data_IF_143437003672
#
_entry.id   IF_143437003672
#
_cell.length_a   1.000
_cell.length_b   1.000
_cell.length_c   1.000
_cell.angle_alpha   90.00
_cell.angle_beta   90.00
_cell.angle_gamma   90.00
#
_symmetry.space_group_name_H-M   'P 1'
#
loop_
_entity.id
_entity.type
_entity.pdbx_description
1 polymer ?
#
# COMPACT_ATOMS: atom_id res chain seq x y z
N UNK A 1 17.92 0.76 10.19
CA UNK A 1 18.63 -0.46 10.59
C UNK A 1 17.90 -1.40 11.42
N UNK A 2 17.29 -1.10 12.77
CA UNK A 2 16.34 -2.35 13.81
C UNK A 2 15.23 -2.91 12.87
N UNK A 3 14.46 -1.70 12.12
CA UNK A 3 12.86 -2.70 11.64
C UNK A 3 13.42 -3.80 10.94
N UNK A 4 14.57 -4.02 9.91
CA UNK A 4 14.64 -4.67 8.97
C UNK A 4 15.40 -6.11 9.75
N UNK A 5 16.22 -5.82 10.54
CA UNK A 5 16.89 -6.67 11.60
C UNK A 5 15.40 -7.49 12.23
N UNK A 6 14.49 -7.18 12.95
CA UNK A 6 13.39 -7.84 13.46
C UNK A 6 12.62 -8.43 12.57
N UNK A 7 12.78 -7.90 11.25
CA UNK A 7 11.79 -8.69 10.02
C UNK A 7 12.39 -10.27 9.57
N UNK A 8 13.87 -10.05 9.46
CA UNK A 8 15.03 -11.62 9.22
C UNK A 8 14.36 -11.90 9.92
N UNK A 9 13.84 -11.56 11.40
CA UNK A 9 13.82 -12.91 12.48
C UNK A 9 12.45 -14.15 12.79
N UNK A 10 11.81 -12.42 11.63
CA UNK A 10 10.12 -13.47 11.21
C UNK A 10 10.26 -14.30 9.98
N UNK A 11 11.15 -14.06 9.34
CA UNK A 11 11.39 -14.97 8.12
C UNK A 11 11.53 -16.45 8.22
N UNK A 12 12.05 -17.39 9.12
CA UNK A 12 11.85 -18.75 9.26
C UNK A 12 10.59 -19.52 9.79
N UNK A 13 9.39 -18.47 10.14
CA UNK A 13 8.39 -18.45 10.59
C UNK A 13 7.24 -18.75 9.39
N UNK A 14 7.57 -17.94 8.55
CA UNK A 14 6.81 -17.36 7.05
C UNK A 14 7.12 -18.96 5.69
N UNK A 15 9.18 -19.21 5.75
CA UNK A 15 9.23 -19.76 5.55
C UNK A 15 8.43 -21.77 5.34
N UNK A 16 7.54 -22.18 6.45
CA UNK A 16 6.91 -23.56 5.74
C UNK A 16 5.39 -22.97 4.98
N UNK A 17 4.96 -21.58 4.75
CA UNK A 17 4.10 -21.21 3.90
C UNK A 17 4.45 -20.67 2.78
N UNK A 18 5.79 -20.90 2.14
CA UNK A 18 5.74 -20.37 0.97
C UNK A 18 5.28 -20.50 -0.03
N UNK A 19 4.47 -21.87 -0.25
CA UNK A 19 4.00 -22.62 -1.41
C UNK A 19 2.37 -20.83 -1.45
N UNK A 20 1.91 -20.81 -0.36
CA UNK A 20 0.65 -19.62 0.27
C UNK A 20 1.32 -18.77 -0.36
N UNK A 21 2.21 -18.05 0.03
CA UNK A 21 2.93 -16.65 -0.58
C UNK A 21 2.91 -17.06 -1.85
N UNK A 22 3.64 -17.82 -2.64
CA UNK A 22 3.51 -17.94 -4.31
C UNK A 22 2.39 -18.06 -4.75
N UNK A 23 1.84 -18.47 -4.19
CA UNK A 23 0.15 -18.45 -4.86
C UNK A 23 -0.31 -17.13 -4.84
N UNK A 24 -0.56 -16.53 -3.35
CA UNK A 24 -0.84 -14.70 -3.16
C UNK A 24 0.06 -13.80 -4.22
N UNK A 25 1.47 -13.78 -4.27
CA UNK A 25 1.74 -13.30 -5.34
C UNK A 25 1.54 -13.34 -6.68
N UNK A 26 1.28 -14.25 -7.32
CA UNK A 26 0.56 -14.79 -8.74
C UNK A 26 -0.60 -15.01 -8.73
N UNK A 27 -1.43 -14.87 -7.76
CA UNK A 27 -2.93 -14.41 -7.74
C UNK A 27 -2.51 -12.74 -8.00
N UNK A 28 -1.98 -12.15 -6.95
CA UNK A 28 -1.50 -10.47 -6.86
C UNK A 28 -1.23 -10.12 -8.29
N UNK A 29 -0.34 -10.64 -9.21
CA UNK A 29 0.46 -10.48 -10.47
C UNK A 29 -0.87 -10.06 -11.32
N UNK A 30 -1.55 -11.51 -11.34
CA UNK A 30 -2.87 -11.92 -12.35
C UNK A 30 -3.80 -10.69 -12.34
N UNK A 31 -4.24 -10.59 -11.08
CA UNK A 31 -5.24 -9.41 -10.51
C UNK A 31 -4.30 -7.82 -10.88
N UNK A 32 -3.08 -7.67 -11.03
CA UNK A 32 -2.67 -6.49 -11.37
C UNK A 32 -2.67 -6.24 -13.22
N UNK A 33 -1.94 -7.58 -13.62
CA UNK A 33 -2.65 -7.51 -14.96
C UNK A 33 -4.41 -7.35 -15.89
N UNK A 34 -5.35 -8.47 -14.83
CA UNK A 34 -6.72 -7.70 -15.36
C UNK A 34 -6.54 -6.15 -15.20
N UNK A 35 -5.95 -5.83 -14.32
CA UNK A 35 -6.51 -4.68 -13.72
C UNK A 35 -5.75 -2.98 -14.74
N UNK A 36 -4.56 -3.63 -14.98
CA UNK A 36 -3.98 -3.02 -16.62
C UNK A 36 -4.91 -3.12 -18.04
N UNK A 37 -5.14 -4.57 -18.10
CA UNK A 37 -6.18 -4.43 -19.55
C UNK A 37 -7.32 -3.77 -19.30
N UNK A 38 -8.14 -4.05 -18.03
CA UNK A 38 -9.60 -3.30 -17.88
C UNK A 38 -9.00 -1.51 -17.60
N UNK A 39 -8.28 -1.22 -17.36
CA UNK A 39 -8.00 0.71 -17.91
C UNK A 39 -7.87 0.86 -19.12
N UNK A 40 -6.75 -0.20 -20.26
CA UNK A 40 -6.34 0.16 -21.17
C UNK A 40 -7.48 -0.12 -22.55
N UNK A 41 -8.72 -0.20 -21.82
CA UNK A 41 -10.21 -0.58 -22.22
C UNK A 41 -10.62 0.55 -22.70
N UNK A 42 -10.27 1.70 -21.77
CA UNK A 42 -10.53 3.23 -21.60
C UNK A 42 -10.40 3.64 -23.67
N UNK A 43 -9.47 3.38 -23.71
CA UNK A 43 -8.75 3.96 -25.12
C UNK A 43 -9.97 3.33 -26.30
N UNK A 44 -10.07 1.92 -26.70
CA UNK A 44 -11.15 1.88 -27.50
C UNK A 44 -12.93 2.11 -27.28
N UNK A 45 -13.28 2.05 -26.02
CA UNK A 45 -14.24 2.74 -25.89
C UNK A 45 -14.65 4.22 -25.70
N UNK A 46 -13.36 5.73 -25.45
CA UNK A 46 -13.11 6.79 -26.01
C UNK A 46 -13.31 6.56 -27.66
N UNK A 47 -12.77 6.02 -28.17
CA UNK A 47 -12.09 5.98 -29.61
C UNK A 47 -14.36 6.37 -30.88
N UNK A 48 -14.90 4.58 -29.75
CA UNK A 48 -15.83 4.30 -30.44
C UNK A 48 -16.63 5.50 -29.82
N UNK A 49 -16.76 6.01 -28.73
CA UNK A 49 -17.59 6.96 -28.31
C UNK A 49 -17.65 8.25 -29.04
N UNK A 50 -16.04 8.66 -29.74
CA UNK A 50 -15.84 10.17 -29.92
C UNK A 50 -15.08 9.91 -31.46
N UNK A 51 -16.31 8.45 -32.33
CA UNK A 51 -15.89 8.49 -33.58
C UNK A 51 -13.93 8.45 -33.90
N UNK A 52 -13.29 8.61 -33.26
CA UNK A 52 -11.59 8.40 -33.45
C UNK A 52 -11.07 7.28 -33.36
N UNK A 53 -11.99 5.97 -33.15
CA UNK A 53 -11.33 4.45 -33.69
C UNK A 53 -11.02 4.49 -34.91
N UNK A 54 -9.55 3.75 -34.90
CA UNK A 54 -8.36 3.45 -36.60
C UNK A 54 -9.62 2.31 -36.73
N UNK A 55 -10.10 2.88 -38.20
CA UNK A 55 -10.44 1.59 -38.90
C UNK A 55 -9.30 0.60 -39.60
N UNK A 56 -9.60 -0.81 -38.97
CA UNK A 56 -8.69 -1.61 -39.50
C UNK A 56 -9.50 -2.92 -40.14
N UNK A 57 -8.69 -3.30 -41.51
CA UNK A 57 -9.90 -3.18 -42.57
C UNK A 57 -9.38 -4.71 -42.64
N UNK A 58 -7.67 -5.51 -42.19
CA UNK A 58 -6.98 -6.22 -42.72
C UNK A 58 -6.32 -6.65 -41.48
N UNK A 59 -6.26 -8.24 -40.56
CA UNK A 59 -6.10 -8.47 -39.79
C UNK A 59 -4.18 -8.85 -39.79
N UNK A 60 -3.45 -8.59 -39.04
CA UNK A 60 -1.81 -9.41 -39.17
C UNK A 60 -1.77 -10.30 -38.12
N UNK A 61 -0.68 -11.36 -38.71
CA UNK A 61 -0.35 -12.46 -38.59
C UNK A 61 -0.16 -12.56 -37.04
N UNK A 62 -0.47 -13.49 -36.01
CA UNK A 62 -0.59 -13.38 -34.89
C UNK A 62 1.07 -13.55 -34.02
N UNK A 63 1.42 -12.41 -33.94
CA UNK A 63 2.31 -12.03 -32.74
C UNK A 63 2.33 -12.06 -32.02
N UNK A 64 3.12 -12.47 -30.41
CA UNK A 64 2.82 -11.99 -29.13
C UNK A 64 3.71 -10.91 -28.99
N UNK A 65 3.50 -10.01 -30.09
CA UNK A 65 3.81 -8.36 -29.92
C UNK A 65 2.76 -7.09 -29.61
N UNK A 66 2.65 -6.36 -28.76
CA UNK A 66 1.72 -5.42 -28.12
C UNK A 66 1.04 -4.80 -29.22
N UNK A 67 1.88 -4.23 -30.36
CA UNK A 67 1.26 -3.56 -31.44
C UNK A 67 0.38 -4.69 -32.45
N UNK A 68 1.03 -5.98 -32.73
CA UNK A 68 -0.16 -6.90 -33.03
C UNK A 68 -1.18 -7.03 -32.57
N UNK A 69 -1.14 -7.12 -31.31
CA UNK A 69 -2.63 -7.68 -30.50
C UNK A 69 -3.48 -5.97 -30.23
N UNK A 70 -2.67 -5.14 -30.39
CA UNK A 70 -3.69 -3.74 -30.45
C UNK A 70 -4.22 -3.52 -31.66
N UNK A 71 -3.48 -4.15 -32.49
CA UNK A 71 -4.22 -4.40 -34.37
C UNK A 71 -5.18 -5.20 -34.46
N UNK A 72 -4.80 -6.20 -34.17
CA UNK A 72 -6.29 -7.33 -34.28
C UNK A 72 -7.60 -6.88 -33.45
N UNK A 73 -7.01 -6.25 -32.12
CA UNK A 73 -8.12 -5.86 -31.51
C UNK A 73 -9.04 -5.11 -31.90
N UNK A 74 -8.07 -3.99 -32.58
CA UNK A 74 -8.68 -3.05 -33.47
C UNK A 74 -9.99 -2.96 -34.83
N UNK A 75 -9.43 -4.50 -35.67
CA UNK A 75 -9.64 -5.18 -36.37
C UNK A 75 -10.83 -5.68 -35.97
N UNK A 76 -10.90 -6.40 -34.96
CA UNK A 76 -12.04 -7.24 -34.30
C UNK A 76 -13.15 -5.94 -33.94
N UNK A 77 -13.09 -4.86 -33.68
CA UNK A 77 -14.10 -3.72 -33.10
C UNK A 77 -14.43 -3.33 -34.56
N UNK A 78 -13.45 -2.92 -35.27
CA UNK A 78 -13.93 -2.28 -36.49
C UNK A 78 -14.53 -3.32 -37.24
N UNK A 79 -14.78 -4.88 -37.36
CA UNK A 79 -15.80 -5.59 -37.94
C UNK A 79 -17.44 -5.57 -37.26
N UNK A 80 -17.31 -5.61 -35.83
CA UNK A 80 -18.66 -5.44 -35.52
C UNK A 80 -18.61 -3.43 -35.18
N UNK A 81 -18.17 -3.19 -35.31
CA UNK A 81 -19.09 -1.66 -35.82
C UNK A 81 -19.22 -1.95 -37.25
N UNK A 82 -18.93 -2.47 -38.38
CA UNK A 82 -19.67 -2.12 -39.88
C UNK A 82 -20.95 -3.61 -39.39
N UNK A 83 -20.99 -4.06 -38.85
CA UNK A 83 -21.64 -5.35 -39.16
C UNK A 83 -23.15 -5.04 -38.49
N UNK A 84 -22.66 -4.39 -36.99
CA UNK A 84 -23.76 -4.50 -35.75
C UNK A 84 -23.62 -3.09 -35.54
N UNK A 85 -23.31 -1.99 -35.86
CA UNK A 85 -23.43 -0.57 -35.50
C UNK A 85 -22.21 -0.26 -33.96
N UNK A 86 -21.97 0.86 -33.84
CA UNK A 86 -21.24 1.59 -33.32
C UNK A 86 -21.99 1.43 -31.53
N UNK A 87 -23.13 1.24 -31.08
CA UNK A 87 -23.46 0.71 -30.19
C UNK A 87 -23.38 -0.50 -29.25
N UNK A 88 -24.07 -1.26 -30.39
CA UNK A 88 -23.52 -2.54 -29.96
C UNK A 88 -21.76 -2.80 -29.60
N UNK A 89 -20.93 -2.18 -30.40
CA UNK A 89 -19.50 -2.18 -30.31
C UNK A 89 -19.26 -1.47 -28.82
N UNK A 90 -20.20 -0.46 -28.55
CA UNK A 90 -19.93 -0.10 -27.44
C UNK A 90 -20.16 -0.84 -26.13
N UNK A 91 -21.62 -1.25 -26.25
CA UNK A 91 -21.68 -2.60 -25.31
C UNK A 91 -20.87 -3.45 -25.20
N UNK A 92 -19.94 -4.27 -26.50
CA UNK A 92 -19.62 -5.23 -26.45
C UNK A 92 -18.17 -4.70 -25.35
N UNK A 93 -17.53 -3.73 -25.25
CA UNK A 93 -16.27 -3.01 -24.93
C UNK A 93 -16.60 -3.09 -23.31
N UNK A 94 -17.96 -2.72 -23.20
CA UNK A 94 -18.58 -2.14 -21.60
C UNK A 94 -18.74 -3.55 -21.31
N UNK A 95 -18.77 -4.40 -21.62
CA UNK A 95 -18.99 -5.62 -21.25
C UNK A 95 -17.74 -6.48 -20.57
N UNK A 96 -17.29 -6.16 -21.88
CA UNK A 96 -15.59 -6.95 -22.06
C UNK A 96 -14.59 -6.01 -20.58
N UNK A 97 -15.27 -4.75 -19.91
CA UNK A 97 -14.40 -4.31 -18.98
C UNK A 97 -15.06 -5.11 -17.97
N UNK A 98 -16.20 -5.45 -17.88
CA UNK A 98 -16.71 -5.83 -16.59
C UNK A 98 -16.67 -6.95 -16.45
N UNK A 99 -16.30 -7.69 -17.30
CA UNK A 99 -15.65 -9.10 -17.09
C UNK A 99 -14.11 -9.20 -16.67
N UNK A 100 -12.95 -8.09 -17.23
CA UNK A 100 -11.84 -8.11 -16.77
C UNK A 100 -11.81 -7.32 -15.47
N UNK A 101 -12.74 -6.50 -14.88
CA UNK A 101 -12.87 -6.04 -13.62
C UNK A 101 -13.31 -7.12 -12.59
N UNK A 102 -14.11 -8.23 -12.94
CA UNK A 102 -14.81 -9.28 -12.44
C UNK A 102 -13.60 -10.29 -12.37
N UNK A 103 -12.44 -10.53 -13.01
CA UNK A 103 -11.73 -11.53 -12.68
C UNK A 103 -10.36 -10.67 -11.79
N UNK A 104 -9.94 -9.30 -12.22
CA UNK A 104 -9.33 -8.68 -11.26
C UNK A 104 -9.66 -8.65 -9.55
N UNK A 105 -11.16 -8.66 -9.49
CA UNK A 105 -11.95 -8.60 -8.35
C UNK A 105 -11.09 -10.36 -7.86
N UNK A 106 -11.67 -11.26 -8.33
CA UNK A 106 -11.08 -12.77 -8.02
C UNK A 106 -10.37 -13.05 -7.52
N UNK A 107 -9.05 -12.22 -8.98
CA UNK A 107 -7.98 -12.87 -8.14
C UNK A 107 -7.26 -11.92 -7.07
N UNK A 108 -7.46 -10.57 -6.74
CA UNK A 108 -7.48 -9.98 -5.93
C UNK A 108 -7.66 -10.36 -4.42
N UNK A 109 -9.53 -11.30 -4.67
CA UNK A 109 -9.43 -11.98 -3.55
C UNK A 109 -8.96 -13.03 -3.02
N UNK A 110 -8.49 -14.16 -4.32
CA UNK A 110 -7.50 -15.43 -3.91
C UNK A 110 -6.46 -15.17 -3.59
N UNK A 111 -5.66 -13.82 -3.58
CA UNK A 111 -4.38 -13.28 -3.71
C UNK A 111 -4.15 -13.16 -1.95
N UNK A 112 -5.92 -12.69 -1.59
CA UNK A 112 -5.80 -12.26 0.14
C UNK A 112 -6.37 -13.42 0.65
N UNK A 113 -6.99 -14.29 0.26
CA UNK A 113 -7.24 -15.57 0.49
C UNK A 113 -6.12 -16.37 0.95
N UNK A 114 -5.21 -16.53 0.34
CA UNK A 114 -4.15 -17.19 0.49
C UNK A 114 -2.69 -16.96 1.55
N UNK A 115 -3.11 -15.57 1.75
CA UNK A 115 -2.32 -14.56 2.84
C UNK A 115 -2.70 -15.23 4.07
N UNK A 116 -4.55 -15.31 4.27
CA UNK A 116 -4.94 -15.70 5.33
C UNK A 116 -3.98 -16.87 6.30
N UNK A 117 -3.50 -18.42 5.72
CA UNK A 117 -3.14 -18.92 6.45
C UNK A 117 -1.50 -18.64 7.22
N UNK A 118 -0.80 -17.90 5.99
CA UNK A 118 0.19 -17.49 6.78
C UNK A 118 0.13 -16.23 7.72
N UNK A 119 -0.75 -15.57 7.78
CA UNK A 119 -1.20 -14.76 8.76
C UNK A 119 -1.61 -15.64 10.23
N UNK A 120 -2.09 -16.24 9.89
CA UNK A 120 -2.65 -17.13 11.39
C UNK A 120 -2.53 -17.95 11.57
N UNK A 121 -1.49 -18.26 10.55
CA UNK A 121 -0.09 -20.05 11.17
C UNK A 121 0.99 -19.38 11.77
N UNK A 122 1.57 -18.18 11.13
CA UNK A 122 2.80 -17.20 11.81
C UNK A 122 2.91 -17.22 13.33
N UNK A 123 1.54 -16.32 13.67
CA UNK A 123 1.00 -16.02 15.07
C UNK A 123 1.01 -16.96 16.02
N UNK A 124 0.03 -18.44 15.66
CA UNK A 124 0.17 -19.55 15.93
C UNK A 124 1.07 -20.62 16.55
N UNK A 125 2.43 -20.63 15.35
CA UNK A 125 3.75 -21.02 15.30
C UNK A 125 4.56 -20.36 16.33
N UNK A 126 4.34 -18.93 17.00
CA UNK A 126 5.08 -18.31 17.57
C UNK A 126 4.35 -18.22 19.14
N UNK A 127 2.84 -18.18 18.95
CA UNK A 127 2.57 -18.37 20.58
C UNK A 127 2.49 -19.79 20.98
N UNK A 128 2.73 -20.97 20.29
CA UNK A 128 3.11 -22.41 20.74
C UNK A 128 4.67 -22.38 21.35
N UNK A 129 5.63 -21.72 20.54
CA UNK A 129 6.55 -21.72 20.81
C UNK A 129 6.83 -20.93 22.14
N UNK A 130 6.24 -19.52 22.69
CA UNK A 130 6.04 -18.81 23.54
C UNK A 130 5.85 -19.34 24.77
N UNK A 131 4.46 -20.02 24.87
CA UNK A 131 4.12 -20.87 25.68
C UNK A 131 4.43 -22.18 25.83
N UNK A 132 5.18 -23.25 24.99
CA UNK A 132 6.03 -24.26 25.36
C UNK A 132 7.55 -23.97 26.15
N UNK A 133 7.87 -22.10 25.62
CA UNK A 133 9.65 -21.84 26.50
C UNK A 133 8.34 -21.78 28.02
N UNK A 134 7.19 -21.28 28.02
CA UNK A 134 6.99 -20.84 29.54
C UNK A 134 7.00 -22.13 30.60
N UNK A 135 6.36 -23.33 29.99
CA UNK A 135 6.33 -24.15 30.77
C UNK A 135 7.97 -24.51 30.67
N UNK A 136 8.93 -24.58 30.47
CA UNK A 136 10.49 -24.99 30.78
C UNK A 136 10.90 -23.76 31.93
N UNK A 137 10.73 -22.61 31.73
CA UNK A 137 11.15 -21.89 32.82
C UNK A 137 10.80 -22.52 34.78
N UNK A 138 12.16 -21.74 34.78
CA UNK A 138 11.46 -22.28 36.37
C UNK A 138 11.01 -21.53 37.41
N UNK A 139 9.91 -22.23 38.62
CA UNK A 139 9.18 -21.46 39.36
C UNK A 139 9.65 -19.84 39.61
N UNK A 140 10.76 -19.99 40.03
CA UNK A 140 11.09 -18.42 40.34
C UNK A 140 11.28 -17.27 39.55
N UNK A 141 11.02 -17.60 38.21
CA UNK A 141 10.80 -16.61 36.99
C UNK A 141 9.40 -16.24 37.54
N UNK A 142 8.53 -16.82 37.72
CA UNK A 142 7.14 -16.59 37.78
C UNK A 142 6.76 -15.22 39.39
N UNK A 143 7.00 -14.37 39.14
CA UNK A 143 6.46 -12.94 40.02
C UNK A 143 4.83 -12.24 39.37
N UNK A 144 4.39 -12.26 39.83
CA UNK A 144 3.06 -11.00 39.60
C UNK A 144 3.26 -10.26 38.50
N UNK A 145 4.01 -9.45 38.54
CA UNK A 145 4.45 -8.87 37.73
C UNK A 145 4.85 -9.39 36.34
N UNK A 146 5.59 -10.55 36.14
CA UNK A 146 6.30 -11.06 35.35
C UNK A 146 5.22 -12.18 34.50
N UNK A 147 3.88 -12.07 35.75
CA UNK A 147 2.95 -13.00 35.13
C UNK A 147 2.15 -12.11 33.46
N UNK A 148 1.91 -10.75 34.25
CA UNK A 148 1.35 -9.56 33.90
C UNK A 148 2.43 -9.25 32.57
N UNK A 149 3.54 -9.41 32.30
CA UNK A 149 4.25 -8.96 31.11
C UNK A 149 4.20 -10.19 30.14
N UNK A 150 4.13 -11.14 30.39
CA UNK A 150 4.28 -12.66 29.74
C UNK A 150 2.66 -12.61 29.22
N UNK A 151 1.36 -12.48 30.10
CA UNK A 151 0.06 -12.04 29.11
C UNK A 151 0.22 -11.16 28.18
N UNK A 152 0.88 -9.84 28.50
CA UNK A 152 1.03 -8.76 27.71
C UNK A 152 1.72 -9.27 26.61
N UNK A 153 3.03 -9.98 25.59
CA UNK A 153 3.58 -9.87 25.35
C UNK A 153 3.01 -11.39 24.52
N UNK A 154 2.34 -12.05 25.19
CA UNK A 154 1.04 -13.34 24.60
C UNK A 154 0.04 -12.56 23.44
N UNK A 155 0.04 -11.64 23.90
CA UNK A 155 -1.35 -10.48 23.16
C UNK A 155 -1.36 -9.96 22.28
N UNK A 156 -0.77 -8.25 22.69
CA UNK A 156 -0.38 -7.28 22.04
C UNK A 156 0.75 -7.55 21.74
N UNK A 157 1.83 -7.90 22.12
CA UNK A 157 3.06 -7.96 21.05
C UNK A 157 3.36 -8.69 19.87
N UNK A 158 2.36 -9.65 19.92
CA UNK A 158 2.36 -10.71 18.81
C UNK A 158 0.98 -9.99 17.75
N UNK A 159 0.06 -9.07 18.31
CA UNK A 159 -0.95 -8.82 17.17
C UNK A 159 0.01 -7.51 16.51
N UNK A 160 1.19 -6.80 17.13
CA UNK A 160 2.16 -6.16 16.46
C UNK A 160 3.08 -6.83 15.53
N UNK A 161 3.34 -8.21 15.70
CA UNK A 161 4.27 -9.03 14.74
C UNK A 161 3.12 -9.14 13.34
N UNK A 162 2.20 -9.57 13.89
CA UNK A 162 1.19 -10.07 12.96
C UNK A 162 0.93 -8.89 11.86
N UNK A 163 0.61 -7.83 12.70
CA UNK A 163 0.31 -6.37 11.69
C UNK A 163 1.79 -6.05 10.98
N UNK A 164 3.06 -5.98 11.50
CA UNK A 164 4.50 -5.86 10.97
C UNK A 164 4.87 -7.47 9.68
N UNK A 165 4.34 -7.87 9.65
CA UNK A 165 4.65 -9.35 9.10
C UNK A 165 3.68 -8.70 7.85
N UNK A 166 2.52 -8.58 7.58
CA UNK A 166 1.37 -8.54 6.77
C UNK A 166 2.00 -7.07 6.44
N UNK A 167 2.30 -6.26 6.64
CA UNK A 167 2.85 -5.11 6.29
C UNK A 167 3.75 -5.18 5.18
N UNK A 168 4.72 -6.20 5.67
CA UNK A 168 6.22 -6.03 5.39
C UNK A 168 5.81 -7.01 4.05
N UNK A 169 4.58 -8.14 4.03
CA UNK A 169 4.74 -8.68 2.34
C UNK A 169 4.25 -7.92 1.21
N UNK A 170 3.32 -6.82 2.24
CA UNK A 170 2.24 -5.71 0.66
C UNK A 170 3.75 -5.08 0.34
N UNK A 171 4.44 -4.67 1.16
CA UNK A 171 5.45 -3.40 1.03
C UNK A 171 6.63 -3.61 0.12
N UNK A 172 7.10 -5.14 0.36
CA UNK A 172 7.86 -5.54 -0.06
C UNK A 172 8.20 -6.69 -1.20
N UNK A 173 6.98 -7.02 -1.45
CA UNK A 173 6.62 -7.97 -2.43
C UNK A 173 5.52 -7.72 -3.04
N UNK A 174 4.23 -7.47 -3.02
CA UNK A 174 3.05 -7.06 -3.82
C UNK A 174 2.93 -5.64 -4.62
N UNK A 175 4.08 -4.42 -3.53
CA UNK A 175 3.58 -3.59 -4.09
C UNK A 175 5.07 -3.30 -5.18
N UNK A 176 5.53 -3.57 -5.10
CA UNK A 176 7.35 -3.53 -5.92
C UNK A 176 6.61 -4.21 -7.61
N UNK A 177 5.84 -5.46 -7.41
CA UNK A 177 5.45 -6.56 -8.27
C UNK A 177 4.43 -5.52 -9.46
N UNK A 178 3.79 -4.95 -8.13
CA UNK A 178 2.55 -3.89 -9.13
C UNK A 178 3.13 -2.46 -9.84
N UNK A 179 4.50 -1.83 -8.91
CA UNK A 179 5.23 -1.25 -9.64
C UNK A 179 5.77 -1.25 -11.10
N UNK A 180 6.62 -2.62 -10.59
CA UNK A 180 7.20 -2.82 -11.46
C UNK A 180 6.29 -3.48 -13.32
N UNK A 181 5.16 -3.91 -13.39
CA UNK A 181 4.00 -4.34 -14.28
C UNK A 181 3.46 -2.83 -15.16
N UNK A 182 3.00 -1.77 -14.14
CA UNK A 182 2.83 -0.55 -14.83
C UNK A 182 3.86 -0.01 -15.06
N UNK A 183 5.01 -0.06 -14.58
CA UNK A 183 6.41 0.74 -15.16
C UNK A 183 6.47 -0.06 -16.66
N UNK A 184 6.52 -1.19 -16.86
CA UNK A 184 7.19 -1.70 -18.21
C UNK A 184 5.68 -1.38 -18.69
N UNK A 185 4.47 -1.57 -18.28
CA UNK A 185 3.77 -0.77 -19.62
C UNK A 185 3.72 0.18 -19.53
N UNK A 186 3.90 0.90 -18.93
CA UNK A 186 4.01 2.55 -19.36
C UNK A 186 5.11 2.58 -20.42
N UNK A 187 6.49 2.04 -20.31
CA UNK A 187 7.59 1.79 -21.14
C UNK A 187 7.37 1.76 -22.86
N UNK A 188 6.43 0.77 -22.41
CA UNK A 188 6.09 0.46 -23.91
C UNK A 188 5.16 0.65 -24.76
N UNK A 189 4.15 1.66 -23.67
CA UNK A 189 3.51 2.65 -24.79
C UNK A 189 4.34 3.92 -25.02
N UNK A 190 4.73 4.50 -24.24
CA UNK A 190 5.86 5.37 -25.17
C UNK A 190 6.90 5.92 -23.69
N UNK A 191 8.17 5.52 -24.36
CA UNK A 191 9.41 5.69 -23.28
C UNK A 191 9.67 6.94 -22.86
N UNK A 192 9.55 7.93 -23.95
CA UNK A 192 9.80 9.59 -23.77
C UNK A 192 8.77 9.88 -22.71
N UNK A 193 7.59 9.93 -22.71
CA UNK A 193 6.70 10.39 -21.82
C UNK A 193 6.84 9.55 -20.00
N UNK A 194 7.08 8.27 -20.53
CA UNK A 194 7.51 7.45 -19.08
C UNK A 194 9.09 8.46 -18.84
N UNK A 195 10.03 8.51 -19.61
CA UNK A 195 10.88 8.83 -19.35
C UNK A 195 10.69 10.66 -18.36
N UNK A 196 10.34 11.71 -19.13
CA UNK A 196 9.92 12.33 -18.70
C UNK A 196 8.71 12.75 -17.03
N UNK A 197 8.34 11.77 -17.03
CA UNK A 197 7.53 11.28 -15.49
C UNK A 197 8.61 10.64 -14.93
N UNK A 198 9.19 10.41 -15.14
CA UNK A 198 10.60 9.55 -13.71
C UNK A 198 11.48 10.45 -13.78
N UNK A 199 11.64 11.73 -14.08
CA UNK A 199 12.35 12.71 -13.49
C UNK A 199 11.94 13.84 -12.89
N UNK A 200 10.25 13.37 -12.94
CA UNK A 200 9.44 14.73 -11.88
C UNK A 200 8.89 13.58 -10.43
N UNK A 201 9.34 12.39 -10.93
CA UNK A 201 8.57 11.85 -9.64
C UNK A 201 9.70 12.16 -8.34
N UNK A 202 11.48 12.62 -8.66
CA UNK A 202 11.91 12.64 -7.50
C UNK A 202 11.95 13.85 -6.67
N UNK A 203 11.09 14.84 -7.42
CA UNK A 203 11.12 16.35 -6.94
C UNK A 203 9.56 16.09 -6.19
N UNK A 204 8.36 15.72 -6.08
CA UNK A 204 7.39 15.05 -5.26
C UNK A 204 8.33 14.28 -4.07
N UNK A 205 8.81 13.24 -4.37
CA UNK A 205 9.84 12.51 -3.62
C UNK A 205 10.52 13.05 -2.04
N UNK A 206 11.46 14.42 -2.84
CA UNK A 206 11.80 15.28 -2.32
C UNK A 206 11.18 16.10 -1.51
N UNK A 207 9.94 16.67 -1.37
CA UNK A 207 9.21 17.43 -0.32
C UNK A 207 8.36 16.39 0.20
N UNK A 208 7.64 15.17 0.32
CA UNK A 208 7.18 14.03 0.80
C UNK A 208 8.07 13.64 2.07
N UNK A 209 9.41 13.36 1.79
CA UNK A 209 10.76 12.78 2.55
C UNK A 209 11.04 13.62 3.40
N UNK A 210 10.88 14.82 2.89
CA UNK A 210 10.75 15.92 3.96
C UNK A 210 10.30 16.17 5.00
N UNK A 211 9.05 16.09 5.04
CA UNK A 211 7.44 15.98 5.61
C UNK A 211 7.48 14.57 6.58
N UNK A 212 7.87 13.45 6.21
CA UNK A 212 8.22 12.11 6.53
C UNK A 212 9.28 12.92 7.58
N UNK A 213 10.50 12.39 7.27
CA UNK A 213 11.62 12.88 8.12
C UNK A 213 11.25 13.79 9.59
N UNK A 214 10.38 15.57 9.34
CA UNK A 214 10.32 16.26 10.26
C UNK A 214 9.32 15.51 11.24
N UNK A 215 8.20 14.06 10.65
CA UNK A 215 7.19 14.03 11.45
C UNK A 215 8.13 12.69 12.47
N UNK A 216 8.69 11.65 11.71
CA UNK A 216 9.95 10.98 12.93
C UNK A 216 10.53 11.55 13.16
N UNK A 217 11.16 12.39 13.83
CA UNK A 217 11.32 13.16 14.80
C UNK A 217 11.07 13.65 15.71
N UNK A 218 9.49 14.81 15.53
CA UNK A 218 7.88 14.38 16.51
C UNK A 218 7.58 13.70 16.38
N UNK A 219 7.82 12.30 16.22
CA UNK A 219 6.75 11.02 17.11
C UNK A 219 8.17 10.36 18.28
N UNK A 220 9.41 10.23 17.70
CA UNK A 220 9.91 10.37 18.64
C UNK A 220 10.07 11.14 19.75
N UNK A 221 9.64 11.98 19.74
CA UNK A 221 10.01 13.24 21.26
C UNK A 221 8.44 12.94 21.55
N UNK A 222 6.96 12.32 20.81
CA UNK A 222 6.28 11.91 21.60
C UNK A 222 6.41 10.69 22.68
N UNK A 223 6.70 9.72 22.06
CA UNK A 223 7.37 8.75 22.39
C UNK A 223 8.00 8.65 23.36
N UNK A 224 8.75 9.68 23.74
CA UNK A 224 9.61 9.69 24.87
C UNK A 224 8.34 10.25 26.22
N UNK A 225 8.06 11.35 25.73
CA UNK A 225 6.69 11.48 26.58
C UNK A 225 5.95 11.38 26.97
N UNK A 226 5.48 10.22 26.47
CA UNK A 226 4.67 9.06 26.58
C UNK A 226 4.89 7.96 27.44
N UNK A 227 6.67 7.97 27.20
CA UNK A 227 7.16 7.15 28.58
C UNK A 227 7.18 8.08 29.94
N UNK A 228 7.43 9.19 29.64
CA UNK A 228 7.78 10.33 31.00
C UNK A 228 6.35 10.20 32.09
N UNK A 229 4.80 10.07 30.92
CA UNK A 229 3.53 9.85 31.35
C UNK A 229 3.27 8.62 32.37
N UNK A 230 3.65 7.23 31.68
CA UNK A 230 3.91 5.78 32.07
C UNK A 230 4.57 5.83 32.97
N UNK A 231 5.78 6.77 33.61
CA UNK A 231 6.87 6.50 34.76
C UNK A 231 6.13 7.39 36.14
N UNK A 232 5.14 8.53 35.49
CA UNK A 232 4.35 9.26 37.07
C UNK A 232 3.14 8.40 37.03
N UNK A 233 2.42 7.73 36.22
CA UNK A 233 1.51 6.61 36.29
C UNK A 233 2.30 5.56 37.99
N UNK A 234 3.26 4.42 37.35
CA UNK A 234 4.01 4.06 38.02
C UNK A 234 4.36 4.40 39.60
N UNK A 235 5.00 5.81 39.50
CA UNK A 235 5.49 6.18 40.73
C UNK A 235 3.99 6.33 41.19
N UNK A 236 2.90 7.11 40.95
CA UNK A 236 1.92 6.93 41.63
C UNK A 236 1.76 6.00 42.24
N UNK A 237 1.48 4.64 41.16
CA UNK A 237 0.51 3.72 41.74
C UNK A 237 1.69 3.10 42.99
N UNK A 238 2.88 2.85 42.77
CA UNK A 238 3.36 2.85 43.64
C UNK A 238 3.76 3.17 44.98
N UNK A 239 3.65 4.47 45.02
CA UNK A 239 3.93 5.75 46.48
C UNK A 239 1.81 6.04 46.65
N UNK A 240 0.80 5.16 46.18
CA UNK A 240 -0.36 5.13 46.48
C UNK A 240 -0.71 5.80 48.50
N UNK A 241 -0.04 5.43 48.95
CA UNK A 241 -0.28 5.25 50.26
C UNK A 241 0.28 5.84 50.87
N UNK A 242 2.01 6.63 50.24
CA UNK A 242 2.29 7.99 51.16
C UNK A 242 1.53 9.30 50.75
N UNK A 243 1.35 9.05 49.21
CA UNK A 243 0.51 10.09 48.61
C UNK A 243 -0.86 10.72 49.41
N UNK A 244 -1.37 9.43 49.96
CA UNK A 244 -2.49 9.49 50.62
C UNK A 244 -2.43 9.62 52.02
N UNK A 245 -1.06 8.88 52.72
CA UNK A 245 -1.12 9.58 54.19
C UNK A 245 -0.54 10.82 54.25
N UNK A 246 -0.03 11.76 53.30
CA UNK A 246 0.69 12.60 53.24
C UNK A 246 -0.86 14.34 52.72
N UNK A 247 -1.75 13.34 52.53
CA UNK A 247 -2.73 14.57 51.29
C UNK A 247 -2.34 15.19 50.40
N UNK A 248 -1.63 14.86 49.48
CA UNK A 248 -0.97 15.33 48.24
C UNK A 248 -0.90 14.84 47.05
N UNK A 249 -2.41 14.31 47.22
CA UNK A 249 -3.18 13.93 45.50
C UNK A 249 -2.98 15.37 44.77
N UNK A 250 -3.76 16.49 45.47
CA UNK A 250 -3.71 17.85 44.51
C UNK A 250 -2.38 17.52 43.57
N UNK A 251 -1.49 17.65 44.23
CA UNK A 251 -0.05 18.07 44.06
C UNK A 251 0.29 17.00 43.13
N UNK A 252 0.15 15.79 42.87
CA UNK A 252 0.58 14.53 42.26
C UNK A 252 -0.69 14.75 41.06
N UNK A 253 -1.92 15.13 40.75
CA UNK A 253 -2.92 15.50 39.66
C UNK A 253 -2.08 16.52 39.10
N UNK A 254 -1.76 18.03 39.69
CA UNK A 254 -1.61 18.78 38.81
C UNK A 254 -0.22 18.80 38.01
N UNK A 255 0.94 17.82 38.97
CA UNK A 255 2.27 17.70 37.78
C UNK A 255 1.72 17.15 36.49
N UNK A 256 0.90 15.64 36.86
CA UNK A 256 0.85 14.60 35.78
C UNK A 256 -0.64 15.60 34.99
N UNK A 257 -1.25 16.61 34.89
CA UNK A 257 -2.00 17.36 34.11
C UNK A 257 -0.90 18.02 33.12
N UNK A 258 0.30 19.25 34.08
CA UNK A 258 1.23 20.05 33.47
C UNK A 258 1.89 19.02 32.03
N UNK A 259 2.39 17.66 32.58
CA UNK A 259 2.90 16.57 32.01
C UNK A 259 2.19 16.26 30.70
N UNK A 260 0.97 15.78 30.48
CA UNK A 260 -0.29 15.08 30.29
C UNK A 260 -0.45 16.70 29.20
N UNK A 261 -0.76 17.66 29.21
CA UNK A 261 -0.93 18.75 28.46
C UNK A 261 0.05 18.96 27.54
N UNK A 262 1.52 19.12 28.10
CA UNK A 262 2.71 19.25 27.50
C UNK A 262 3.02 17.90 26.28
N UNK A 263 2.19 16.24 26.49
CA UNK A 263 2.32 15.27 25.80
C UNK A 263 0.82 16.15 24.67
N UNK A 264 0.03 16.17 25.04
CA UNK A 264 -0.75 16.70 24.36
C UNK A 264 -0.97 17.92 23.14
N UNK A 265 -0.34 18.73 23.60
CA UNK A 265 0.28 19.72 22.65
C UNK A 265 1.85 19.46 21.44
N UNK A 266 2.59 18.25 21.78
CA UNK A 266 3.38 17.06 20.76
C UNK A 266 2.63 16.78 20.32
N UNK A 267 1.52 15.73 20.55
CA UNK A 267 0.62 15.50 19.71
C UNK A 267 -0.45 15.85 18.89
N UNK A 268 -1.15 16.60 19.02
CA UNK A 268 -1.18 17.99 18.31
C UNK A 268 -0.38 18.20 16.80
N UNK A 269 0.76 18.16 16.93
CA UNK A 269 1.80 19.06 16.16
C UNK A 269 2.01 17.53 15.15
N UNK A 270 2.26 17.08 16.16
CA UNK A 270 2.34 15.25 15.39
C UNK A 270 1.38 14.78 14.14
N UNK A 271 -0.15 15.84 14.90
CA UNK A 271 -1.30 14.71 13.67
C UNK A 271 -1.43 15.85 12.90
N UNK A 272 -1.39 17.21 13.31
CA UNK A 272 -1.22 17.96 12.16
C UNK A 272 -0.28 17.74 10.88
N UNK A 273 0.73 17.31 11.33
CA UNK A 273 1.53 17.34 10.32
C UNK A 273 1.53 16.07 9.19
N UNK A 274 0.82 14.77 10.36
CA UNK A 274 0.60 13.65 9.33
C UNK A 274 -0.53 13.74 8.49
N UNK A 275 -1.75 14.77 9.28
CA UNK A 275 -2.69 14.69 8.30
C UNK A 275 -2.38 15.79 6.91
N UNK A 276 -1.36 16.47 7.08
CA UNK A 276 -1.11 17.56 6.26
C UNK A 276 -0.12 16.34 4.94
N UNK A 277 0.55 15.51 4.99
CA UNK A 277 0.51 14.65 3.92
C UNK A 277 -0.26 14.14 3.03
N UNK A 278 -1.25 13.50 3.14
CA UNK A 278 -2.27 13.08 2.16
C UNK A 278 -2.76 14.48 1.44
N UNK A 279 -3.35 15.46 1.72
CA UNK A 279 -3.44 17.02 1.03
C UNK A 279 -1.79 17.15 0.26
N UNK A 280 -1.13 17.22 0.56
CA UNK A 280 0.50 17.73 0.08
C UNK A 280 0.95 16.38 -1.08
N UNK A 281 0.28 15.37 -0.80
CA UNK A 281 0.86 14.23 -1.56
C UNK A 281 -0.18 14.41 -2.90
N UNK A 282 -1.31 14.55 -2.63
CA UNK A 282 -2.80 15.24 -4.02
C UNK A 282 -2.27 15.72 -4.80
N UNK A 283 -1.41 17.29 -4.23
CA UNK A 283 -1.55 18.57 -4.67
C UNK A 283 -0.46 18.36 -5.60
N UNK A 284 0.73 17.72 -5.29
CA UNK A 284 1.48 17.56 -5.60
C UNK A 284 1.78 16.20 -6.97
N UNK A 285 0.74 15.14 -7.03
CA UNK A 285 0.48 14.36 -7.90
C UNK A 285 -0.37 15.14 -9.02
N UNK A 286 -1.20 16.02 -8.53
CA UNK A 286 -1.99 17.07 -9.30
C UNK A 286 -0.97 17.74 -10.18
N UNK A 287 -0.38 18.62 -10.09
CA UNK A 287 1.02 19.51 -10.41
C UNK A 287 1.48 18.52 -11.26
N UNK A 288 2.10 17.21 -11.32
CA UNK A 288 2.88 16.02 -12.04
C UNK A 288 1.44 15.93 -12.98
N UNK A 289 0.07 15.34 -12.75
CA UNK A 289 -0.79 15.41 -13.49
C UNK A 289 -0.92 16.37 -15.04
N UNK A 290 -1.11 17.47 -14.30
CA UNK A 290 -1.09 18.99 -14.84
C UNK A 290 0.19 18.98 -16.38
N UNK A 291 1.66 18.94 -15.42
CA UNK A 291 2.47 18.99 -16.12
C UNK A 291 2.77 18.10 -17.56
N UNK A 292 2.31 16.68 -17.53
CA UNK A 292 2.22 15.67 -17.90
C UNK A 292 1.29 16.05 -19.39
N UNK A 293 -0.47 16.19 -18.95
CA UNK A 293 -1.05 16.67 -19.89
C UNK A 293 -0.79 17.84 -20.60
N UNK A 294 -0.15 18.74 -19.86
CA UNK A 294 0.26 19.90 -20.78
C UNK A 294 1.70 19.86 -21.54
N UNK A 295 2.28 18.79 -21.37
CA UNK A 295 3.89 18.70 -22.14
C UNK A 295 2.88 17.68 -23.05
N UNK A 296 2.71 16.28 -22.59
CA UNK A 296 1.80 15.64 -24.07
C UNK A 296 0.61 15.85 -24.60
N UNK A 297 -0.12 16.52 -23.97
CA UNK A 297 -1.19 17.14 -25.10
C UNK A 297 -0.57 18.13 -26.08
N UNK A 298 0.07 18.97 -25.80
CA UNK A 298 0.83 19.77 -26.79
C UNK A 298 1.75 19.14 -28.03
N UNK A 299 2.59 17.91 -27.57
CA UNK A 299 2.80 17.07 -28.15
C UNK A 299 1.93 16.45 -29.42
N UNK A 300 0.84 15.66 -28.96
CA UNK A 300 0.04 15.06 -29.25
C UNK A 300 -0.84 15.75 -30.16
N UNK A 301 -1.03 17.25 -29.76
CA UNK A 301 -1.52 18.03 -30.77
C UNK A 301 -0.74 18.16 -32.29
N UNK A 302 0.39 18.56 -31.89
CA UNK A 302 1.57 18.68 -33.09
C UNK A 302 1.64 17.42 -33.76
N UNK A 303 1.41 16.73 -33.77
CA UNK A 303 1.38 14.98 -34.07
C UNK A 303 3.13 14.37 -33.94
N UNK A 304 3.45 15.12 -32.91
CA UNK A 304 5.39 14.94 -32.46
C UNK A 304 5.22 13.70 -31.96
N UNK A 305 4.14 12.96 -31.10
CA UNK A 305 4.04 11.51 -30.42
C UNK A 305 3.04 10.89 -31.42
N UNK A 306 3.63 10.25 -31.62
CA UNK A 306 2.85 8.19 -32.13
C UNK A 306 1.84 7.85 -31.46
N UNK A 307 0.84 8.65 -30.56
CA UNK A 307 -0.06 8.34 -29.57
C UNK A 307 -1.19 9.04 -30.45
N UNK A 308 -2.63 8.44 -30.57
CA UNK A 308 -3.94 8.79 -30.01
C UNK A 308 -3.92 9.30 -29.12
N UNK A 309 -4.80 10.58 -29.03
CA UNK A 309 -5.36 11.49 -27.65
C UNK A 309 -5.89 10.34 -27.06
N UNK A 310 -6.33 9.27 -26.83
CA UNK A 310 -7.58 8.63 -26.46
C UNK A 310 -6.25 7.52 -25.80
N UNK A 311 -5.33 7.45 -26.63
CA UNK A 311 -3.81 6.54 -25.32
C UNK A 311 -2.95 7.13 -24.86
N UNK A 312 -3.32 8.46 -25.12
CA UNK A 312 -2.28 9.63 -24.29
C UNK A 312 -3.05 9.73 -22.62
#
# INVERSE_FOLDING_TARGET
MSKVKGLLKVVPYVKPYWLKLVLSLSATTLGTLFSLFSFTMAIPFLGILFDTQPQVTEPVAFEMSQKALFHNFNYFLTSIIIDYGKEIALGMVSLLVIVLVFFKATFTYLGNYALAPIRTGVIRDIRNKMYNKILTLQLSYFSEERKGDLMSRMTGDLQEIERSVMQSIKNLLKAPIAIIIYFVSLLAMNFHLTLFVLVLLPLSGFVIGRIGKSLRRKSLKGQRMLGVLLSYIEETLFGLMIIKAFNSEQRFTRNFENENNSYSRVMKKIWRRKDLAGPMSEFLSTIVIVIIMYYGGSRVLNETLNLTPQAF
#
